data_IF_576401415887
#
_entry.id   IF_576401415887
#
_cell.length_a   1.000
_cell.length_b   1.000
_cell.length_c   1.000
_cell.angle_alpha   90.00
_cell.angle_beta   90.00
_cell.angle_gamma   90.00
#
_symmetry.space_group_name_H-M   'P 1'
#
loop_
_entity.id
_entity.type
_entity.pdbx_description
1 polymer ?
#
# COMPACT_ATOMS: atom_id res chain seq x y z
N UNK A 1 -5.29 1.83 -10.33
CA UNK A 1 -4.64 2.95 -9.20
C UNK A 1 -6.02 2.59 -7.68
N UNK A 2 -6.00 2.93 -7.16
CA UNK A 2 -6.36 2.49 -6.19
C UNK A 2 -7.85 3.33 -5.69
N UNK A 3 -8.36 4.07 -6.73
CA UNK A 3 -9.91 4.74 -6.52
C UNK A 3 -9.64 5.91 -5.84
N UNK A 4 -10.80 6.47 -5.32
CA UNK A 4 -11.33 7.53 -4.48
C UNK A 4 -10.79 6.92 -2.62
N UNK A 5 -10.35 8.20 -2.03
CA UNK A 5 -10.30 7.41 -0.17
C UNK A 5 -11.68 7.09 0.21
N UNK A 6 -12.20 5.93 0.77
CA UNK A 6 -13.52 6.17 0.95
C UNK A 6 -13.62 7.11 2.36
N UNK A 7 -14.70 7.55 2.70
CA UNK A 7 -15.18 8.36 3.24
C UNK A 7 -15.01 7.92 5.04
N UNK A 8 -14.88 6.89 5.34
CA UNK A 8 -15.19 5.80 6.52
C UNK A 8 -13.82 5.74 6.96
N UNK A 9 -12.55 5.79 5.92
CA UNK A 9 -11.49 5.65 6.78
C UNK A 9 -11.04 7.25 7.58
N UNK A 10 -10.03 6.54 8.71
CA UNK A 10 -9.59 7.93 9.60
C UNK A 10 -8.81 8.90 8.28
N UNK A 11 -8.90 10.32 8.98
CA UNK A 11 -8.48 11.73 8.29
C UNK A 11 -7.07 12.01 8.99
N UNK A 12 -6.00 11.92 8.67
CA UNK A 12 -5.07 11.96 8.71
C UNK A 12 -4.07 13.52 8.42
N UNK A 13 -3.31 13.78 8.91
CA UNK A 13 -2.38 14.88 8.50
C UNK A 13 -1.22 14.33 7.49
N UNK A 14 -1.70 14.78 6.12
CA UNK A 14 -1.03 14.32 5.26
C UNK A 14 0.77 14.40 5.00
N UNK A 15 0.99 15.37 6.05
CA UNK A 15 2.46 15.07 6.00
C UNK A 15 3.28 14.19 7.69
N UNK A 16 2.08 13.37 7.77
CA UNK A 16 2.83 12.61 8.73
C UNK A 16 3.79 11.38 7.96
N UNK A 17 4.35 10.55 8.03
CA UNK A 17 4.81 9.07 7.35
C UNK A 17 4.16 8.47 7.65
N UNK A 18 3.70 7.99 8.75
CA UNK A 18 3.07 6.65 8.71
C UNK A 18 1.22 6.48 8.36
N UNK A 19 1.09 5.49 7.73
CA UNK A 19 -0.19 4.88 6.97
C UNK A 19 -1.25 4.92 8.26
N UNK A 20 -2.60 5.15 8.54
CA UNK A 20 -3.61 4.47 9.71
C UNK A 20 -3.70 3.15 9.34
N UNK A 21 -3.38 2.16 10.43
CA UNK A 21 -4.26 0.73 10.19
C UNK A 21 -5.44 0.15 9.46
N UNK A 22 -6.15 0.86 9.81
CA UNK A 22 -7.47 0.95 8.68
C UNK A 22 -7.70 1.53 7.21
N UNK A 23 -6.09 2.04 6.88
CA UNK A 23 -6.28 2.60 5.16
C UNK A 23 -5.58 1.31 4.68
N UNK A 24 -4.94 0.37 5.70
CA UNK A 24 -4.11 -1.03 5.09
C UNK A 24 -5.39 -2.31 4.92
N UNK A 25 -6.45 -2.20 5.49
CA UNK A 25 -7.23 -3.02 5.38
C UNK A 25 -8.04 -2.87 4.41
N UNK A 26 -8.54 -1.09 4.47
CA UNK A 26 -9.27 -1.07 3.26
C UNK A 26 -8.44 -0.83 2.04
N UNK A 27 -7.21 -1.06 1.82
CA UNK A 27 -5.93 -0.72 0.50
C UNK A 27 -6.48 -2.85 0.13
N UNK A 28 -6.13 -3.26 1.23
CA UNK A 28 -6.13 -4.66 0.73
C UNK A 28 -7.73 -5.19 0.62
N UNK A 29 -8.28 -4.91 0.99
CA UNK A 29 -10.06 -5.21 0.60
C UNK A 29 -10.32 -4.95 -1.09
N UNK A 30 -9.94 -3.30 -1.45
CA UNK A 30 -10.21 -2.84 -2.63
C UNK A 30 -9.58 -3.53 -3.72
N UNK A 31 -8.16 -3.62 -3.24
CA UNK A 31 -6.77 -4.69 -4.31
C UNK A 31 -7.03 -5.84 -4.74
N UNK A 32 -8.40 -6.59 -3.18
CA UNK A 32 -8.48 -7.82 -2.87
C UNK A 32 -9.22 -8.64 -4.20
N UNK A 33 -7.67 -9.09 -5.31
CA UNK A 33 -8.70 -10.23 -6.87
C UNK A 33 -9.30 -11.68 -6.37
N UNK A 34 -10.63 -11.67 -6.00
CA UNK A 34 -11.59 -12.65 -5.72
C UNK A 34 -11.32 -13.99 -6.49
N UNK A 35 -11.07 -13.81 -8.27
CA UNK A 35 -10.75 -15.08 -8.91
C UNK A 35 -9.05 -15.91 -8.12
N UNK A 36 -8.32 -15.26 -7.70
CA UNK A 36 -7.26 -15.49 -6.91
C UNK A 36 -6.67 -15.58 -5.78
N UNK A 37 -7.94 -15.26 -4.93
CA UNK A 37 -7.83 -15.34 -3.06
C UNK A 37 -7.19 -14.36 -2.81
N UNK A 38 -5.90 -13.22 -3.21
CA UNK A 38 -5.14 -12.38 -2.59
C UNK A 38 -4.82 -10.93 -3.74
N UNK A 39 -4.08 -10.24 -2.78
CA UNK A 39 -3.61 -9.22 -3.84
C UNK A 39 -2.35 -9.29 -4.27
N UNK A 40 -1.84 -8.66 -5.39
CA UNK A 40 -0.48 -8.48 -5.73
C UNK A 40 0.27 -7.28 -5.75
N UNK A 41 1.28 -7.42 -4.81
CA UNK A 41 2.22 -6.72 -4.94
C UNK A 41 2.43 -5.45 -5.88
N UNK A 42 2.67 -4.86 -5.54
CA UNK A 42 2.77 -3.11 -6.12
C UNK A 42 3.83 -3.38 -7.14
N UNK A 43 4.99 -3.90 -6.78
CA UNK A 43 6.45 -3.58 -7.52
C UNK A 43 6.15 -5.20 -8.03
N UNK A 44 6.63 -6.17 -7.41
CA UNK A 44 6.92 -7.46 -8.08
C UNK A 44 5.75 -8.49 -8.51
N UNK A 45 4.43 -7.84 -8.14
CA UNK A 45 3.11 -8.10 -9.16
C UNK A 45 3.22 -10.05 -8.59
N UNK A 46 3.67 -10.27 -8.00
CA UNK A 46 3.47 -11.60 -7.52
C UNK A 46 2.48 -11.40 -6.43
N UNK A 47 1.44 -12.67 -6.45
CA UNK A 47 0.09 -12.53 -5.70
C UNK A 47 0.82 -13.41 -4.37
N UNK A 48 0.19 -12.62 -3.52
CA UNK A 48 0.16 -12.59 -1.86
C UNK A 48 -1.28 -12.94 -1.27
N UNK A 49 -1.57 -14.59 -1.26
CA UNK A 49 -2.67 -15.46 -0.90
C UNK A 49 -3.10 -15.74 0.76
N UNK A 50 -4.38 -15.90 0.98
CA UNK A 50 -4.35 -15.55 2.51
C UNK A 50 -4.04 -15.23 3.31
N UNK A 51 -4.78 -15.45 4.25
CA UNK A 51 -4.85 -14.25 5.70
C UNK A 51 -2.91 -14.27 6.21
N UNK A 52 -2.53 -15.00 6.19
CA UNK A 52 -1.01 -15.20 6.72
C UNK A 52 -0.12 -13.80 5.73
N UNK A 53 -0.29 -14.12 4.10
CA UNK A 53 0.79 -13.48 3.61
C UNK A 53 -0.09 -12.05 3.47
N UNK A 54 -1.14 -11.81 3.39
CA UNK A 54 -2.32 -10.52 3.38
C UNK A 54 -1.53 -9.87 4.24
N UNK A 55 -1.27 -10.07 5.72
CA UNK A 55 -0.94 -9.54 7.27
C UNK A 55 0.59 -8.67 6.45
N UNK A 56 1.24 -9.83 6.08
CA UNK A 56 2.25 -8.92 6.02
C UNK A 56 2.93 -8.59 5.11
N UNK A 57 1.98 -7.52 3.97
CA UNK A 57 1.78 -6.34 3.06
C UNK A 57 2.21 -5.66 3.63
N UNK A 58 2.57 -4.56 3.60
CA UNK A 58 2.83 -3.28 3.69
C UNK A 58 2.50 -1.99 3.37
N UNK A 59 1.64 -1.08 3.43
CA UNK A 59 1.65 0.25 2.88
C UNK A 59 3.08 0.64 2.74
N UNK A 60 3.05 1.85 1.53
CA UNK A 60 4.17 2.59 1.37
C UNK A 60 3.66 3.33 0.81
N UNK A 61 4.82 4.47 0.09
CA UNK A 61 4.40 5.58 -0.57
C UNK A 61 4.79 5.37 -1.98
N UNK A 62 4.16 5.79 -3.22
CA UNK A 62 4.63 5.64 -4.24
C UNK A 62 5.91 6.74 -4.87
N UNK A 63 5.71 8.11 -3.95
CA UNK A 63 6.56 9.08 -4.08
C UNK A 63 7.07 9.21 -2.58
N UNK A 64 8.50 8.58 -2.58
CA UNK A 64 8.57 8.32 -1.40
C UNK A 64 8.62 9.78 -0.16
N UNK A 65 8.32 9.60 1.06
CA UNK A 65 8.20 10.62 2.06
C UNK A 65 9.09 11.60 1.86
N UNK A 66 10.33 10.89 1.96
CA UNK A 66 11.90 11.32 1.76
C UNK A 66 12.06 12.30 0.77
N UNK A 67 11.32 12.33 0.15
CA UNK A 67 10.79 13.16 -1.53
C UNK A 67 9.79 13.43 -1.61
N UNK A 68 9.17 14.25 -0.21
CA UNK A 68 8.03 15.25 -0.18
C UNK A 68 6.73 14.39 -0.76
N UNK A 69 7.12 12.96 -0.89
CA UNK A 69 5.93 12.29 -0.43
C UNK A 69 4.52 12.07 0.07
N UNK A 70 3.55 12.94 -0.11
CA UNK A 70 2.49 13.18 1.27
C UNK A 70 1.95 11.88 1.41
N UNK A 71 1.30 11.60 2.72
CA UNK A 71 0.51 10.21 3.13
C UNK A 71 -0.52 10.61 2.85
N UNK A 72 -1.00 10.32 1.66
CA UNK A 72 -2.44 10.74 0.67
C UNK A 72 -2.86 8.87 0.40
N UNK A 73 -4.33 9.36 0.06
CA UNK A 73 -5.00 7.59 -0.36
C UNK A 73 -4.08 7.36 -2.04
N UNK A 74 -4.15 8.64 -2.70
CA UNK A 74 -3.07 8.49 -4.04
C UNK A 74 -2.03 8.09 -3.65
N UNK A 75 -1.25 8.24 -3.20
CA UNK A 75 -0.32 7.90 -2.89
C UNK A 75 0.39 6.01 -2.25
N UNK A 76 -0.52 5.91 -1.77
CA UNK A 76 -0.50 4.68 -1.39
C UNK A 76 -0.16 3.46 -2.10
N UNK A 77 -0.05 2.31 -1.86
CA UNK A 77 0.82 1.10 -2.60
C UNK A 77 1.16 0.21 -1.46
N UNK A 78 0.44 -1.09 -1.66
CA UNK A 78 0.71 -2.62 -0.79
C UNK A 78 2.17 -3.19 -1.74
N UNK A 79 3.29 -2.78 -0.47
CA UNK A 79 4.13 -3.76 -1.37
C UNK A 79 4.70 -5.08 -0.37
N UNK A 80 5.18 -6.53 -0.80
CA UNK A 80 5.30 -6.90 0.20
C UNK A 80 6.51 -7.10 1.04
N UNK A 81 6.91 -7.57 1.91
CA UNK A 81 8.39 -7.11 2.66
C UNK A 81 9.78 -6.57 2.44
N UNK A 82 9.56 -7.78 1.16
CA UNK A 82 11.09 -7.86 0.02
C UNK A 82 11.08 -6.95 -0.58
N UNK A 83 10.13 -6.27 -1.47
CA UNK A 83 10.19 -4.86 -1.99
C UNK A 83 10.49 -3.77 -1.45
N UNK A 84 9.54 -3.60 -0.33
CA UNK A 84 9.34 -2.59 0.65
C UNK A 84 11.12 -2.21 0.94
N UNK A 85 11.04 -3.27 1.52
CA UNK A 85 13.05 -3.30 2.12
C UNK A 85 13.94 -2.38 0.71
N UNK A 86 13.56 -3.66 -0.47
CA UNK A 86 14.27 -3.14 -1.57
C UNK A 86 13.98 -1.37 -2.12
N UNK A 87 13.15 -0.96 -2.00
CA UNK A 87 12.88 0.21 -2.23
C UNK A 87 13.37 1.45 -1.32
N UNK A 88 13.33 1.52 -0.65
CA UNK A 88 13.83 2.43 0.18
C UNK A 88 13.12 3.99 0.20
N UNK A 89 14.10 4.58 0.23
CA UNK A 89 13.98 5.70 -0.58
C UNK A 89 13.77 6.35 -2.20
N UNK A 90 14.03 5.21 -2.71
CA UNK A 90 13.65 5.03 -4.15
C UNK A 90 12.18 5.18 -5.22
N UNK A 91 12.31 6.11 -5.73
CA UNK A 91 10.55 5.88 -6.34
C UNK A 91 10.66 4.64 -7.42
N UNK A 92 9.57 4.19 -7.07
CA UNK A 92 9.05 2.85 -8.17
C UNK A 92 9.70 3.15 -9.58
N UNK A 93 10.40 2.77 -10.37
CA UNK A 93 11.11 2.76 -11.50
C UNK A 93 10.11 1.69 -12.12
N UNK A 94 9.04 2.02 -12.55
CA UNK A 94 8.32 1.38 -13.85
C UNK A 94 8.78 0.14 -15.09
#
# INVERSE_FOLDING_TARGET
>A
MIGNRPSTLSIVDENYRIYPPDWKDAAIRILYLLECDGVRCACCKILHSGRRQLRHLQCDHIIPWSKGGKTTWQNLQLLCPRCNQLKSDKPHSV
#
